data_IF_961479876889
#
_entry.id   IF_961479876889
#
_cell.length_a   1.000
_cell.length_b   1.000
_cell.length_c   1.000
_cell.angle_alpha   90.00
_cell.angle_beta   90.00
_cell.angle_gamma   90.00
#
_symmetry.space_group_name_H-M   'P 1'
#
loop_
_entity.id
_entity.type
_entity.pdbx_description
1 polymer ?
#
# COMPACT_ATOMS: atom_id res chain seq x y z
N UNK A 1 -9.43 11.71 -6.40
CA UNK A 1 -9.53 9.99 -7.19
C UNK A 1 -8.63 9.47 -7.33
N UNK A 2 -8.45 7.99 -6.99
CA UNK A 2 -7.00 7.08 -6.88
C UNK A 2 -7.41 6.21 -7.74
N UNK A 3 -6.31 5.80 -8.18
CA UNK A 3 -6.63 4.42 -9.10
C UNK A 3 -5.46 3.29 -8.88
N UNK A 4 -6.44 2.31 -8.75
CA UNK A 4 -5.94 0.98 -8.58
C UNK A 4 -5.62 0.21 -10.05
N UNK A 5 -4.90 -0.76 -9.62
CA UNK A 5 -4.26 -1.53 -10.40
C UNK A 5 -3.14 -2.54 -10.53
N UNK A 6 -2.95 -3.44 -10.97
CA UNK A 6 -1.67 -4.97 -10.84
C UNK A 6 -0.48 -3.98 -10.61
N UNK A 7 0.67 -3.92 -10.36
CA UNK A 7 1.99 -3.65 -10.52
C UNK A 7 2.60 -5.24 -10.90
N UNK A 8 3.39 -5.44 -12.16
CA UNK A 8 3.77 -4.36 -13.04
C UNK A 8 3.25 -3.75 -13.93
N UNK A 9 2.16 -3.95 -14.15
CA UNK A 9 1.45 -3.86 -15.31
C UNK A 9 0.74 -2.24 -15.55
N UNK A 10 1.77 -1.44 -16.55
CA UNK A 10 1.98 -0.21 -16.62
C UNK A 10 0.83 0.46 -16.60
N UNK A 11 0.03 -0.16 -17.69
CA UNK A 11 -0.96 1.21 -18.46
C UNK A 11 -1.75 1.46 -17.06
N UNK A 12 -2.46 0.79 -15.71
CA UNK A 12 -2.91 1.58 -14.91
C UNK A 12 -2.32 2.68 -13.80
N UNK A 13 -0.56 2.28 -14.16
CA UNK A 13 0.22 3.34 -13.29
C UNK A 13 0.26 5.05 -14.46
N UNK A 14 0.64 4.41 -15.34
CA UNK A 14 0.06 5.63 -16.45
C UNK A 14 -1.12 6.53 -16.31
N UNK A 15 -1.92 5.99 -15.90
CA UNK A 15 -3.52 6.57 -16.02
C UNK A 15 -3.35 7.23 -14.70
N UNK A 16 -2.54 6.47 -13.50
CA UNK A 16 -2.27 6.80 -12.14
C UNK A 16 -2.05 8.25 -12.19
N UNK A 17 -0.78 8.55 -12.77
CA UNK A 17 0.07 9.31 -12.65
C UNK A 17 -0.54 10.96 -13.18
N UNK A 18 -2.00 10.64 -13.79
CA UNK A 18 -2.62 12.20 -14.06
C UNK A 18 -3.83 12.31 -13.02
N UNK A 19 -3.99 11.99 -12.18
CA UNK A 19 -4.96 11.94 -10.70
C UNK A 19 -4.09 12.18 -9.73
N UNK A 20 -5.08 11.70 -8.43
CA UNK A 20 -4.73 12.48 -7.35
C UNK A 20 -3.64 11.10 -6.59
N UNK A 21 -3.45 10.04 -6.98
CA UNK A 21 -2.76 8.96 -6.15
C UNK A 21 -3.34 7.59 -6.88
N UNK A 22 -2.14 6.29 -6.58
CA UNK A 22 -2.30 5.10 -6.78
C UNK A 22 -2.69 4.30 -5.33
N UNK A 23 -3.33 3.76 -5.96
CA UNK A 23 -3.61 2.17 -4.66
C UNK A 23 -2.96 1.14 -5.57
N UNK A 24 -2.30 0.73 -5.62
CA UNK A 24 -1.35 -0.19 -6.64
C UNK A 24 -1.48 -2.05 -5.76
N UNK A 25 -1.59 -2.49 -6.63
CA UNK A 25 -2.05 -4.07 -6.13
C UNK A 25 -0.72 -4.60 -6.62
N UNK A 26 0.22 -5.02 -6.06
CA UNK A 26 1.41 -6.25 -5.97
C UNK A 26 1.27 -7.91 -6.85
N UNK A 27 1.46 -8.25 -7.71
CA UNK A 27 1.44 -9.69 -7.72
C UNK A 27 1.94 -10.34 -7.48
N UNK A 28 2.93 -9.99 -7.03
CA UNK A 28 4.02 -10.96 -5.40
C UNK A 28 3.13 -10.83 -4.30
N UNK A 29 2.39 -9.60 -4.31
CA UNK A 29 2.15 -9.48 -2.43
C UNK A 29 0.29 -8.94 -2.78
N UNK A 30 -0.59 -10.17 -2.87
CA UNK A 30 -1.64 -10.13 -2.94
C UNK A 30 -2.03 -10.47 -1.52
N UNK A 31 -3.54 -10.02 -1.80
CA UNK A 31 -4.16 -10.21 -0.52
C UNK A 31 -4.51 -9.83 0.84
N UNK A 32 -3.52 -8.97 1.27
CA UNK A 32 -2.79 -8.70 2.46
C UNK A 32 -1.67 -8.42 2.49
N UNK A 33 -0.54 -9.54 2.05
CA UNK A 33 0.50 -9.36 2.30
C UNK A 33 1.23 -8.19 1.98
N UNK A 34 2.50 -7.91 2.48
CA UNK A 34 3.19 -6.28 2.32
C UNK A 34 4.05 -6.96 1.41
N UNK A 35 3.97 -5.71 0.22
CA UNK A 35 5.22 -5.74 -0.88
C UNK A 35 6.17 -5.83 -0.46
N UNK A 36 7.26 -6.53 -1.52
CA UNK A 36 8.69 -5.43 -1.27
C UNK A 36 8.74 -4.33 -1.21
N UNK A 37 9.90 -3.88 -0.95
CA UNK A 37 10.44 -2.38 -0.51
C UNK A 37 10.97 -1.87 -2.39
N UNK A 38 11.53 -3.10 -2.93
CA UNK A 38 12.33 -2.67 -3.99
C UNK A 38 10.81 -2.41 -5.06
N UNK A 39 10.13 -3.37 -4.82
CA UNK A 39 8.99 -3.36 -6.07
C UNK A 39 7.95 -2.16 -5.94
N UNK A 40 8.46 -1.53 -4.22
CA UNK A 40 7.70 -0.07 -4.12
C UNK A 40 8.33 0.92 -4.62
N UNK A 41 9.51 0.83 -4.48
CA UNK A 41 10.66 2.11 -4.87
C UNK A 41 10.51 1.90 -6.62
N UNK A 42 10.20 0.64 -7.45
CA UNK A 42 9.98 0.60 -9.29
C UNK A 42 9.22 1.21 -9.34
N UNK A 43 7.73 0.98 -8.26
CA UNK A 43 6.75 1.62 -8.58
C UNK A 43 6.43 3.32 -8.69
N UNK A 44 6.80 3.45 -7.40
CA UNK A 44 6.70 5.13 -7.05
C UNK A 44 7.96 5.65 -7.99
N UNK A 45 9.10 5.21 -8.44
CA UNK A 45 9.83 5.65 -9.88
C UNK A 45 9.35 5.86 -11.09
N UNK A 46 8.13 4.98 -11.48
CA UNK A 46 7.81 4.46 -12.73
C UNK A 46 6.36 5.43 -12.73
N UNK A 47 5.92 6.02 -11.64
CA UNK A 47 4.23 6.50 -11.64
C UNK A 47 5.28 8.08 -11.35
N UNK A 48 6.32 8.59 -11.00
CA UNK A 48 6.85 9.71 -11.04
C UNK A 48 6.93 10.33 -11.96
N UNK A 49 8.06 9.02 -12.63
CA UNK A 49 8.79 10.04 -14.16
C UNK A 49 7.58 9.80 -15.54
N UNK A 50 5.98 9.07 -14.89
CA UNK A 50 4.69 9.45 -16.28
C UNK A 50 4.30 10.78 -15.54
N UNK A 51 4.27 11.34 -14.52
CA UNK A 51 3.83 12.50 -14.46
C UNK A 51 3.83 13.58 -15.12
N UNK A 52 2.91 14.16 -15.09
CA UNK A 52 2.73 15.42 -16.05
C UNK A 52 3.94 16.53 -15.51
N UNK A 53 4.81 16.97 -16.74
CA UNK A 53 5.57 18.06 -15.99
C UNK A 53 4.69 19.40 -15.66
N UNK A 54 5.99 20.16 -14.58
CA UNK A 54 5.05 20.89 -14.31
C UNK A 54 3.70 20.92 -12.82
N UNK A 55 3.31 19.34 -12.98
CA UNK A 55 2.16 18.78 -12.06
C UNK A 55 3.00 19.06 -10.26
N UNK A 56 2.80 19.88 -9.74
CA UNK A 56 3.48 19.68 -8.28
C UNK A 56 2.57 19.58 -7.38
N UNK A 57 1.15 19.19 -7.26
CA UNK A 57 0.16 18.76 -7.03
C UNK A 57 0.20 17.57 -6.01
N UNK A 58 -0.09 17.57 -4.75
CA UNK A 58 0.39 16.16 -4.10
C UNK A 58 -0.15 15.23 -4.51
N UNK A 59 0.73 13.89 -4.62
CA UNK A 59 -0.06 12.75 -5.35
C UNK A 59 0.66 11.41 -3.98
N UNK A 60 -0.34 10.35 -3.81
CA UNK A 60 -0.29 9.36 -2.52
C UNK A 60 0.09 8.37 -3.29
N UNK A 61 0.59 7.20 -2.84
CA UNK A 61 1.13 6.47 -2.75
C UNK A 61 0.63 5.50 -1.55
N UNK A 62 -0.76 4.56 -2.07
CA UNK A 62 -1.52 3.68 -0.77
C UNK A 62 -1.11 2.53 -0.92
N UNK A 63 -0.17 1.97 -0.09
CA UNK A 63 -0.02 0.55 -0.36
C UNK A 63 -0.96 0.16 1.55
N UNK A 64 -1.02 -1.33 1.13
CA UNK A 64 -1.62 -1.89 2.45
C UNK A 64 -1.21 -3.48 2.54
N UNK A 65 -1.38 -4.09 3.81
CA UNK A 65 -1.08 -5.57 4.36
C UNK A 65 -1.76 -5.54 5.54
N UNK A 66 -0.88 -6.94 6.16
CA UNK A 66 -1.09 -6.67 7.63
C UNK A 66 -0.31 -6.35 8.59
N UNK A 67 -0.05 -5.65 8.93
CA UNK A 67 0.76 -5.34 10.57
C UNK A 67 0.39 -6.42 11.69
N UNK A 68 1.88 -6.81 13.05
CA UNK A 68 1.12 -6.96 13.97
C UNK A 68 0.92 -5.79 14.66
N UNK A 69 -0.17 -6.33 15.67
CA UNK A 69 -0.73 -4.83 16.64
C UNK A 69 0.61 -4.63 17.53
N UNK A 70 1.94 -4.89 17.32
CA UNK A 70 2.83 -4.49 18.50
C UNK A 70 3.84 -3.54 17.31
N UNK A 71 3.47 -2.45 17.86
CA UNK A 71 4.25 -1.24 17.43
C UNK A 71 5.60 -1.43 17.07
N UNK A 72 6.42 -1.87 17.80
CA UNK A 72 7.55 -1.71 16.86
C UNK A 72 8.13 -2.72 15.81
N UNK A 73 7.33 -3.76 15.88
CA UNK A 73 7.06 -4.68 14.57
C UNK A 73 6.10 -3.90 13.46
N UNK A 74 4.95 -2.75 13.56
CA UNK A 74 4.83 -2.25 12.67
C UNK A 74 4.99 -1.49 12.06
N UNK A 75 6.27 -0.82 12.92
CA UNK A 75 7.17 0.04 12.24
C UNK A 75 8.19 -0.33 11.66
N UNK A 76 8.93 -1.52 12.04
CA UNK A 76 9.83 -2.05 11.44
C UNK A 76 9.40 -2.81 9.74
N UNK A 77 7.56 -2.35 9.52
CA UNK A 77 7.16 -3.07 8.67
C UNK A 77 7.13 -1.89 7.46
N UNK A 78 6.76 -0.50 7.92
CA UNK A 78 6.06 0.47 7.50
C UNK A 78 7.17 1.61 7.25
N UNK A 79 8.16 1.85 8.03
CA UNK A 79 8.78 2.48 7.95
C UNK A 79 9.73 2.23 6.36
N UNK A 80 10.34 1.30 6.68
CA UNK A 80 11.19 1.16 4.72
C UNK A 80 9.93 1.38 3.51
N UNK A 81 8.90 1.33 4.09
CA UNK A 81 7.73 1.30 2.83
C UNK A 81 7.34 2.73 2.58
N UNK A 82 7.46 3.61 3.97
CA UNK A 82 7.42 5.27 3.98
C UNK A 82 8.81 6.04 3.05
N UNK A 83 9.83 5.28 3.65
CA UNK A 83 10.79 5.48 2.92
C UNK A 83 11.04 5.73 1.42
N UNK A 84 10.36 4.35 0.95
CA UNK A 84 10.88 4.02 -0.48
C UNK A 84 9.26 5.18 -1.14
N UNK A 85 8.63 5.89 -0.57
CA UNK A 85 7.93 6.59 -1.34
C UNK A 85 5.84 6.31 -0.87
N UNK A 86 5.62 5.65 -0.42
CA UNK A 86 4.21 5.55 0.36
C UNK A 86 3.84 6.66 1.15
N UNK A 87 2.62 7.21 1.23
CA UNK A 87 1.82 8.06 1.28
C UNK A 87 1.03 7.68 2.69
N UNK A 88 -0.02 6.30 2.13
CA UNK A 88 -0.77 5.75 3.40
C UNK A 88 -0.80 4.22 3.67
N UNK A 89 -1.52 4.09 4.60
CA UNK A 89 -1.53 2.88 5.27
C UNK A 89 -2.84 2.23 5.15
N UNK A 90 -2.92 1.36 4.42
CA UNK A 90 -4.23 0.15 4.08
C UNK A 90 -4.50 -0.47 5.04
N UNK A 91 -4.31 -1.07 6.13
CA UNK A 91 -3.85 -2.04 7.12
C UNK A 91 -5.38 -3.35 7.19
N UNK A 92 -4.71 -4.34 6.67
CA UNK A 92 -5.58 -5.67 6.01
C UNK A 92 -5.53 -6.86 7.11
N UNK A 93 -6.70 -7.56 6.55
CA UNK A 93 -5.99 -8.96 7.21
C UNK A 93 -5.79 -10.10 6.16
N UNK A 94 -4.63 -10.91 6.45
CA UNK A 94 -4.47 -11.91 5.36
C UNK A 94 -5.48 -12.84 5.14
N UNK A 95 -6.08 -12.87 3.95
CA UNK A 95 -7.34 -13.01 3.18
C UNK A 95 -7.10 -14.99 3.33
N UNK A 96 -5.93 -15.76 3.36
CA UNK A 96 -5.71 -17.05 3.17
C UNK A 96 -5.31 -17.31 4.88
N UNK A 97 -5.48 -16.22 5.81
CA UNK A 97 -5.25 -16.08 6.95
C UNK A 97 -6.41 -16.97 7.86
N UNK A 98 -7.10 -17.65 9.27
CA UNK A 98 -8.04 -18.29 10.05
C UNK A 98 -8.84 -17.64 10.27
N UNK A 99 -10.01 -18.00 9.49
CA UNK A 99 -11.66 -17.25 9.82
C UNK A 99 -11.12 -15.63 9.33
N UNK A 100 -10.94 -14.99 8.21
CA UNK A 100 -10.77 -14.04 7.82
C UNK A 100 -12.25 -13.42 7.80
N UNK A 101 -13.12 -13.79 7.80
CA UNK A 101 -14.60 -13.39 7.50
C UNK A 101 -15.88 -13.81 9.34
N UNK A 102 -14.62 -14.24 9.68
CA UNK A 102 -14.83 -14.20 11.23
C UNK A 102 -15.25 -12.96 11.78
N UNK A 103 -16.65 -12.82 12.62
CA UNK A 103 -16.92 -11.16 13.03
C UNK A 103 -15.55 -11.18 14.06
N UNK A 104 -15.51 -12.19 14.77
CA UNK A 104 -14.35 -11.81 15.84
C UNK A 104 -12.63 -11.20 15.56
N UNK A 105 -12.32 -12.33 14.16
CA UNK A 105 -11.27 -11.68 13.43
C UNK A 105 -11.58 -10.29 12.92
N UNK A 106 -12.29 -9.81 12.49
CA UNK A 106 -12.30 -8.33 11.76
C UNK A 106 -12.70 -7.45 13.16
N UNK A 107 -13.31 -8.19 14.19
CA UNK A 107 -13.26 -7.00 15.27
C UNK A 107 -12.04 -6.56 16.46
N UNK A 108 -11.19 -7.90 16.12
CA UNK A 108 -9.71 -7.64 16.84
C UNK A 108 -8.65 -6.92 16.34
N UNK A 109 -8.96 -6.88 14.52
CA UNK A 109 -8.53 -5.38 13.84
C UNK A 109 -8.51 -4.80 13.88
N UNK A 110 -9.95 -4.14 13.77
CA UNK A 110 -10.21 -3.29 14.63
C UNK A 110 -10.24 -2.24 15.71
N UNK A 111 -10.10 -3.27 16.42
CA UNK A 111 -10.21 -2.75 18.07
C UNK A 111 -8.50 -2.72 18.44
N UNK A 112 -7.56 -3.26 17.64
CA UNK A 112 -5.99 -2.74 17.35
C UNK A 112 -5.72 -1.25 17.33
N UNK A 113 -6.43 -0.79 16.06
CA UNK A 113 -6.56 0.42 15.54
C UNK A 113 -5.33 0.94 14.81
N UNK A 114 -4.79 2.05 14.34
CA UNK A 114 -4.01 2.07 13.33
C UNK A 114 -2.49 1.76 13.52
N UNK A 115 -1.68 1.25 12.62
CA UNK A 115 -0.09 0.90 13.60
C UNK A 115 0.70 2.45 13.97
N UNK A 116 0.97 2.40 15.27
CA UNK A 116 1.26 3.38 15.89
C UNK A 116 3.07 3.38 15.05
N UNK A 117 3.34 4.56 14.04
CA UNK A 117 4.61 4.46 13.83
C UNK A 117 5.51 5.92 13.78
#
# INVERSE_FOLDING_TARGET
>A
MWIGGFWPRRPPMRRAARWDGVVPLFETARHGHVPDVAEVRDLVGYVRKHRPAGDERPFEFVLGGATSPDAAKARDVIAPLRDAGATWWDERQIQAGPGPDRLSSVLRRVEAGPPEV
#
